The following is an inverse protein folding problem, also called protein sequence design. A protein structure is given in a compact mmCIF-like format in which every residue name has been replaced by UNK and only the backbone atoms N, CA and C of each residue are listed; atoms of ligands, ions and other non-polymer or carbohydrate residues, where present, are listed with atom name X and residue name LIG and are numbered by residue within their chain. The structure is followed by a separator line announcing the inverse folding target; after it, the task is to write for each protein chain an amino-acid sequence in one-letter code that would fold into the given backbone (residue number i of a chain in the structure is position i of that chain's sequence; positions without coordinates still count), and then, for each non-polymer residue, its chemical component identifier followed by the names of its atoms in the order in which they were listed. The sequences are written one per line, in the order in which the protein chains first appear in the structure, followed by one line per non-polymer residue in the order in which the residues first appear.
data_IF_905062593326
#
_entry.id   IF_905062593326
#
_cell.length_a   1.000
_cell.length_b   1.000
_cell.length_c   1.000
_cell.angle_alpha   90.00
_cell.angle_beta   90.00
_cell.angle_gamma   90.00
#
_symmetry.space_group_name_H-M   'P 1'
#
loop_
_entity.id
_entity.type
_entity.pdbx_description
1 polymer ?
#
# COMPACT_ATOMS: atom_id res chain seq x y z
N UNK A 1 -31.68 61.83 -13.48
CA UNK A 1 -30.93 60.50 -14.35
C UNK A 1 -29.88 60.38 -13.91
N UNK A 2 -29.80 59.17 -12.79
CA UNK A 2 -28.53 58.48 -11.69
C UNK A 2 -28.27 57.51 -12.54
N UNK A 3 -26.52 57.69 -12.75
CA UNK A 3 -25.60 56.80 -13.23
C UNK A 3 -25.77 55.31 -13.04
N UNK A 4 -25.53 54.60 -13.85
CA UNK A 4 -25.55 52.91 -13.42
C UNK A 4 -24.65 52.55 -12.58
N UNK A 5 -25.12 51.24 -11.78
CA UNK A 5 -23.69 50.85 -10.55
C UNK A 5 -22.79 49.93 -11.16
N UNK A 6 -22.32 50.29 -12.19
CA UNK A 6 -21.03 49.70 -12.95
C UNK A 6 -19.77 49.83 -12.19
N UNK A 7 -19.63 51.07 -11.30
CA UNK A 7 -18.47 51.28 -10.49
C UNK A 7 -18.60 50.66 -9.01
N UNK A 8 -19.71 50.00 -8.75
CA UNK A 8 -19.48 49.53 -7.29
C UNK A 8 -19.17 48.15 -7.37
N UNK A 9 -19.73 47.29 -8.49
CA UNK A 9 -19.08 45.84 -8.48
C UNK A 9 -18.08 45.65 -8.91
N UNK A 10 -17.28 46.57 -9.42
CA UNK A 10 -15.70 46.70 -10.26
C UNK A 10 -14.92 46.77 -9.11
N UNK A 11 -15.32 47.78 -8.20
CA UNK A 11 -14.60 47.83 -6.98
C UNK A 11 -14.21 46.98 -5.78
N UNK A 12 -15.70 46.33 -5.59
CA UNK A 12 -15.96 44.82 -4.64
C UNK A 12 -15.02 43.63 -5.16
N UNK A 13 -15.09 43.74 -6.70
CA UNK A 13 -14.46 42.82 -7.59
C UNK A 13 -12.98 42.64 -7.33
N UNK A 14 -12.49 43.89 -7.63
CA UNK A 14 -11.14 44.29 -7.24
C UNK A 14 -10.69 44.00 -5.71
N UNK A 15 -11.20 44.59 -4.63
CA UNK A 15 -11.17 44.48 -3.37
C UNK A 15 -11.33 42.84 -2.84
N UNK A 16 -12.41 42.14 -3.50
CA UNK A 16 -12.23 40.71 -3.49
C UNK A 16 -10.49 39.75 -3.78
N UNK A 17 -10.11 40.41 -4.86
CA UNK A 17 -9.30 39.92 -5.13
C UNK A 17 -7.65 40.22 -4.53
N UNK A 18 -7.74 41.36 -4.29
CA UNK A 18 -6.76 41.44 -3.39
C UNK A 18 -6.22 40.84 -1.84
N UNK A 19 -8.11 40.75 -1.14
CA UNK A 19 -8.15 39.95 0.03
C UNK A 19 -7.69 38.67 -0.46
N UNK A 20 -8.15 37.56 -1.40
CA UNK A 20 -7.54 36.69 -1.65
C UNK A 20 -5.98 36.47 -1.70
N UNK A 21 -5.24 37.57 -3.05
CA UNK A 21 -4.27 37.48 -2.40
C UNK A 21 -3.53 37.74 -1.72
N UNK A 22 -3.74 38.28 -0.91
CA UNK A 22 -3.07 38.32 0.35
C UNK A 22 -2.90 37.24 1.39
N UNK A 23 -4.67 36.38 1.11
CA UNK A 23 -4.62 35.09 1.63
C UNK A 23 -4.01 34.30 0.94
N UNK A 24 -3.64 33.91 -0.15
CA UNK A 24 -2.37 33.23 -0.94
C UNK A 24 -0.96 33.36 -0.18
N UNK A 25 -0.44 34.72 0.23
CA UNK A 25 0.70 35.33 -0.20
C UNK A 25 0.98 35.13 1.90
N UNK A 26 -0.22 35.23 2.70
CA UNK A 26 -0.11 34.46 4.18
C UNK A 26 -0.19 33.00 4.40
N UNK A 27 -0.28 32.37 3.34
CA UNK A 27 -1.18 30.59 3.54
C UNK A 27 0.32 29.86 3.44
N UNK A 28 1.20 30.45 3.02
CA UNK A 28 2.28 29.44 2.81
C UNK A 28 2.99 28.46 4.23
N UNK A 29 2.75 29.58 5.22
CA UNK A 29 3.22 29.02 6.48
C UNK A 29 2.05 27.47 6.75
N UNK A 30 0.97 27.80 6.57
CA UNK A 30 -0.11 26.94 7.01
C UNK A 30 0.53 25.58 6.50
N UNK A 31 0.17 25.93 4.69
CA UNK A 31 0.67 24.89 3.79
C UNK A 31 1.74 23.78 4.27
N UNK A 32 2.88 24.97 4.44
CA UNK A 32 4.53 23.85 4.65
C UNK A 32 4.14 23.13 6.25
N UNK A 33 3.24 23.49 7.21
CA UNK A 33 3.00 22.77 8.34
C UNK A 33 1.97 21.90 8.12
N UNK A 34 1.14 21.81 7.06
CA UNK A 34 -0.23 20.58 7.00
C UNK A 34 0.69 19.82 5.95
N UNK A 35 1.80 20.18 4.51
CA UNK A 35 2.66 19.30 4.37
C UNK A 35 3.59 18.40 4.56
N UNK A 36 4.02 18.81 5.75
CA UNK A 36 4.70 18.42 7.14
C UNK A 36 4.19 17.30 7.55
N UNK A 37 3.41 17.24 8.26
CA UNK A 37 2.19 16.52 8.41
C UNK A 37 1.90 15.63 7.75
N UNK A 38 0.91 15.67 6.42
CA UNK A 38 0.70 14.99 5.83
C UNK A 38 1.53 13.97 5.18
N UNK A 39 2.74 14.70 4.98
CA UNK A 39 4.14 13.60 4.79
C UNK A 39 4.14 12.58 5.64
N UNK A 40 4.20 12.97 7.06
CA UNK A 40 4.92 11.71 8.45
C UNK A 40 3.47 10.88 7.82
N UNK A 41 2.22 11.37 7.75
CA UNK A 41 0.98 10.49 7.64
C UNK A 41 1.10 9.67 6.32
N UNK A 42 1.57 10.09 5.13
CA UNK A 42 1.50 8.98 4.46
C UNK A 42 2.35 8.38 4.15
N UNK A 43 3.78 8.25 5.11
CA UNK A 43 4.65 7.27 5.29
C UNK A 43 4.50 6.57 5.75
N UNK A 44 3.71 6.69 6.91
CA UNK A 44 3.02 5.58 7.79
C UNK A 44 2.24 4.77 7.39
N UNK A 45 1.66 5.14 6.26
CA UNK A 45 0.32 4.24 5.40
C UNK A 45 1.20 2.89 4.55
N UNK A 46 2.91 3.24 4.55
CA UNK A 46 3.40 2.09 3.72
C UNK A 46 3.39 0.62 4.91
N UNK A 47 3.05 1.05 6.29
CA UNK A 47 3.30 -0.16 7.41
C UNK A 47 1.61 -0.19 7.41
N UNK A 48 0.57 0.09 6.93
CA UNK A 48 -0.29 -0.15 6.70
C UNK A 48 -0.82 -1.26 5.68
N UNK A 49 -0.01 -0.73 3.83
CA UNK A 49 0.25 -2.21 3.48
C UNK A 49 0.79 -3.62 3.83
N UNK A 50 2.06 -3.19 4.46
CA UNK A 50 2.88 -4.04 4.74
C UNK A 50 1.71 -5.03 5.98
N UNK A 51 0.99 -4.80 7.03
CA UNK A 51 0.05 -5.26 7.83
C UNK A 51 -1.01 -5.71 7.02
N UNK A 52 -1.51 -5.08 5.85
CA UNK A 52 -3.11 -5.64 5.02
C UNK A 52 -2.48 -6.64 4.53
N UNK A 53 -1.14 -6.59 4.09
CA UNK A 53 -0.51 -7.99 3.20
C UNK A 53 -0.33 -9.18 3.75
N UNK A 54 0.00 -9.10 5.27
CA UNK A 54 0.48 -10.12 6.15
C UNK A 54 -0.88 -10.67 6.71
N UNK A 55 -2.21 -9.87 6.68
CA UNK A 55 -3.44 -10.33 7.18
C UNK A 55 -4.19 -11.15 6.22
N UNK A 56 -3.73 -10.70 4.78
CA UNK A 56 -4.04 -11.02 3.41
C UNK A 56 -3.55 -12.57 3.20
N UNK A 57 -2.01 -12.69 3.85
CA UNK A 57 -1.99 -13.78 3.38
C UNK A 57 -1.97 -14.94 4.71
N UNK A 58 -2.31 -14.31 6.04
CA UNK A 58 -2.88 -15.25 6.69
C UNK A 58 -4.39 -15.80 6.68
N UNK A 59 -5.11 -15.15 5.99
CA UNK A 59 -6.74 -15.26 6.36
C UNK A 59 -7.02 -15.42 5.42
N UNK A 60 -6.39 -15.20 4.06
CA UNK A 60 -7.27 -15.24 2.51
C UNK A 60 -6.90 -16.94 2.05
N UNK A 61 -8.16 -17.68 1.66
CA UNK A 61 -7.46 -19.19 0.68
C UNK A 61 -6.72 -18.44 -0.71
N UNK A 62 -5.83 -19.88 -0.52
CA UNK A 62 -4.83 -19.46 -1.62
C UNK A 62 -4.93 -19.14 -3.11
N UNK A 63 -6.78 -19.37 -3.13
CA UNK A 63 -7.11 -19.27 -4.61
C UNK A 63 -7.34 -17.52 -4.82
N UNK A 64 -7.79 -16.71 -3.30
CA UNK A 64 -8.31 -15.30 -3.73
C UNK A 64 -6.85 -14.74 -3.54
N UNK A 65 -5.53 -15.15 -3.38
CA UNK A 65 -4.72 -14.30 -2.71
C UNK A 65 -4.46 -13.17 -4.51
N UNK A 66 -4.66 -13.77 -5.58
CA UNK A 66 -5.05 -12.68 -6.54
C UNK A 66 -5.57 -11.30 -6.07
N UNK A 67 -6.21 -11.61 -5.82
CA UNK A 67 -7.34 -10.55 -5.25
C UNK A 67 -6.77 -9.69 -4.07
N UNK A 68 -6.02 -10.53 -3.22
CA UNK A 68 -5.42 -9.55 -1.98
C UNK A 68 -4.32 -9.12 -2.84
N UNK A 69 -3.22 -9.77 -3.90
CA UNK A 69 -2.41 -8.85 -4.17
C UNK A 69 -2.52 -7.79 -5.07
N UNK A 70 -3.79 -7.82 -5.76
CA UNK A 70 -4.53 -6.59 -6.24
C UNK A 70 -4.48 -5.56 -5.48
N UNK A 71 -5.24 -5.68 -4.76
CA UNK A 71 -5.80 -4.28 -3.85
C UNK A 71 -4.48 -4.06 -3.15
N UNK A 72 -3.57 -4.91 -2.29
CA UNK A 72 -2.34 -4.01 -1.72
C UNK A 72 -1.16 -3.84 -2.77
N UNK A 73 -1.42 -4.34 -4.07
CA UNK A 73 -0.32 -3.50 -4.83
C UNK A 73 -1.04 -2.28 -5.06
N UNK A 74 -2.23 -2.15 -5.66
CA UNK A 74 -2.74 -0.87 -5.94
C UNK A 74 -2.81 -0.06 -5.02
N UNK A 75 -3.44 0.05 -3.49
CA UNK A 75 -2.61 0.79 -2.35
C UNK A 75 -1.53 0.98 -2.20
N UNK A 76 -0.16 0.37 -2.71
CA UNK A 76 0.91 0.66 -2.65
C UNK A 76 0.95 1.81 -3.67
N UNK A 77 0.67 1.36 -4.78
CA UNK A 77 0.87 2.70 -5.73
C UNK A 77 0.11 3.63 -5.33
N UNK A 78 -0.88 3.77 -5.36
CA UNK A 78 -1.86 5.12 -4.47
C UNK A 78 -1.16 5.89 -3.08
N UNK A 79 -0.32 5.17 -2.64
CA UNK A 79 0.27 6.03 -1.10
C UNK A 79 1.47 6.49 -1.73
N UNK A 80 2.21 5.54 -2.69
CA UNK A 80 3.56 6.05 -2.97
C UNK A 80 3.75 6.86 -3.89
N UNK A 81 2.21 7.32 -4.87
CA UNK A 81 2.09 8.36 -5.71
C UNK A 81 1.52 9.72 -4.79
N UNK A 82 0.83 9.70 -3.89
CA UNK A 82 0.72 10.87 -2.99
C UNK A 82 1.58 10.85 -2.13
N UNK A 83 2.90 9.90 -1.72
CA UNK A 83 3.87 10.62 -0.83
C UNK A 83 4.89 11.15 -1.65
N UNK A 84 5.14 10.48 -3.00
CA UNK A 84 5.53 11.56 -4.16
C UNK A 84 5.13 12.66 -4.00
N UNK A 85 3.97 13.04 -4.48
CA UNK A 85 3.20 14.35 -4.58
C UNK A 85 3.64 15.45 -3.57
N UNK A 86 3.63 14.91 -2.35
CA UNK A 86 3.93 15.71 -1.14
C UNK A 86 5.04 16.04 -0.92
N UNK A 87 6.16 14.84 -1.17
CA UNK A 87 7.99 15.41 -1.04
C UNK A 87 7.99 16.45 -2.21
N UNK A 88 7.42 16.32 -3.70
CA UNK A 88 7.68 17.33 -4.40
C UNK A 88 7.49 18.52 -4.04
N UNK A 89 6.30 18.50 -3.81
CA UNK A 89 5.48 19.62 -2.94
C UNK A 89 6.24 20.14 -2.03
N UNK A 90 6.79 19.41 -1.24
CA UNK A 90 7.70 20.24 0.07
C UNK A 90 9.16 20.57 -0.83
N UNK A 91 9.68 19.99 -1.35
CA UNK A 91 11.17 20.42 -1.92
C UNK A 91 10.96 21.77 -2.96
N UNK A 92 9.96 21.67 -3.86
CA UNK A 92 9.83 23.07 -4.36
C UNK A 92 9.38 24.21 -3.35
N UNK A 93 8.77 23.50 -2.47
CA UNK A 93 8.36 24.80 -1.48
C UNK A 93 9.74 25.33 -0.76
N UNK A 94 10.60 24.68 -0.58
CA UNK A 94 12.10 24.85 0.72
C UNK A 94 12.82 26.05 -0.93
N UNK A 95 12.50 25.29 -2.18
CA UNK A 95 13.25 26.15 -3.69
C UNK A 95 12.93 27.51 -3.27
N UNK A 96 10.96 27.98 -3.10
CA UNK A 96 10.64 28.55 -3.55
C UNK A 96 11.11 29.46 -2.48
N UNK A 97 11.04 29.21 -1.02
CA UNK A 97 11.49 30.00 0.07
C UNK A 97 13.06 30.75 0.00
N UNK A 98 13.48 29.84 -0.95
CA UNK A 98 15.03 30.16 -1.14
C UNK A 98 14.99 31.09 -2.56
N UNK A 99 14.07 31.07 -3.34
CA UNK A 99 14.44 32.06 -4.10
C UNK A 99 13.89 33.66 -3.82
N UNK A 100 12.60 33.34 -3.29
CA UNK A 100 12.03 34.77 -2.04
C UNK A 100 13.36 35.51 -1.67
N UNK A 101 13.91 34.53 -0.75
CA UNK A 101 15.11 34.68 0.07
C UNK A 101 16.21 35.48 -0.87
N UNK A 102 16.43 35.23 -2.15
CA UNK A 102 17.65 35.53 -3.07
C UNK A 102 16.98 37.03 -3.36
N UNK A 103 15.69 36.96 -3.56
CA UNK A 103 15.19 37.90 -4.38
C UNK A 103 14.77 39.20 -3.92
N UNK A 104 14.95 39.18 -2.13
CA UNK A 104 14.77 40.31 -1.41
C UNK A 104 16.23 41.10 -0.78
N UNK A 105 17.52 39.99 -1.21
CA UNK A 105 18.45 40.96 -1.11
C UNK A 105 19.22 40.96 -2.34
N UNK A 106 18.97 40.41 -3.34
CA UNK A 106 19.40 40.54 -4.65
C UNK A 106 18.20 40.67 -5.81
N UNK A 107 17.67 41.43 -6.32
CA UNK A 107 16.33 42.15 -7.09
C UNK A 107 16.53 41.26 -8.59
N UNK A 108 17.64 41.66 -9.01
CA UNK A 108 17.55 41.36 -10.62
C UNK A 108 19.01 41.06 -10.88
N UNK A 109 19.07 40.61 -12.24
CA UNK A 109 20.90 40.26 -12.16
C UNK A 109 21.73 41.59 -12.44
N UNK A 110 23.08 41.86 -11.95
CA UNK A 110 23.73 42.43 -12.45
C UNK A 110 24.61 42.49 -13.52
N UNK A 111 24.66 43.44 -14.57
CA UNK A 111 25.80 43.28 -15.88
C UNK A 111 27.14 43.14 -15.29
N UNK A 112 27.20 44.94 -14.51
CA UNK A 112 28.31 45.80 -14.25
C UNK A 112 28.57 45.32 -13.20
N UNK A 113 28.30 44.64 -12.00
CA UNK A 113 28.63 43.89 -10.74
C UNK A 113 28.99 42.33 -10.56
N UNK A 114 29.01 42.08 -12.35
CA UNK A 114 29.08 40.48 -12.52
C UNK A 114 30.90 40.06 -12.25
N UNK A 115 30.78 39.11 -11.55
CA UNK A 115 32.35 37.81 -11.17
C UNK A 115 32.52 37.51 -12.34
N UNK A 116 31.58 37.49 -13.61
CA UNK A 116 32.19 36.93 -14.75
C UNK A 116 32.12 38.11 -16.12
N UNK A 117 32.71 37.24 -16.84
CA UNK A 117 33.38 38.86 -18.39
C UNK A 117 32.06 39.15 -18.69
N UNK A 118 31.59 40.29 -19.33
CA UNK A 118 30.53 41.15 -19.98
C UNK A 118 30.06 40.26 -20.58
N UNK A 119 30.28 39.83 -22.10
CA UNK A 119 30.25 38.33 -23.06
C UNK A 119 29.68 37.47 -22.47
N UNK A 120 29.91 37.03 -21.39
CA UNK A 120 29.41 35.53 -20.98
C UNK A 120 28.15 35.85 -20.11
N UNK A 121 27.92 37.28 -19.45
CA UNK A 121 27.16 37.19 -18.75
C UNK A 121 25.59 38.09 -19.38
N UNK A 122 25.97 38.63 -20.22
CA UNK A 122 24.99 38.88 -21.16
C UNK A 122 24.29 37.70 -21.91
N UNK A 123 24.99 36.79 -22.60
CA UNK A 123 24.78 35.47 -23.11
C UNK A 123 23.96 34.31 -21.80
N UNK A 124 24.03 34.69 -20.97
CA UNK A 124 23.92 33.80 -20.04
C UNK A 124 22.08 34.69 -19.56
N UNK A 125 21.94 35.83 -19.33
CA UNK A 125 21.14 36.67 -18.97
C UNK A 125 19.82 36.56 -20.46
N UNK A 126 20.46 36.50 -21.16
CA UNK A 126 19.39 36.03 -22.55
C UNK A 126 18.39 34.60 -22.20
N UNK A 127 18.95 33.83 -22.19
CA UNK A 127 18.63 32.37 -21.55
C UNK A 127 17.88 32.02 -20.29
N UNK A 128 18.26 32.83 -19.00
CA UNK A 128 17.91 32.72 -17.81
C UNK A 128 16.20 33.59 -17.39
N UNK A 129 15.22 33.21 -17.30
CA UNK A 129 13.92 33.58 -16.54
C UNK A 129 14.32 34.90 -15.45
N UNK A 130 13.60 35.42 -15.58
CA UNK A 130 13.62 36.99 -14.77
C UNK A 130 13.22 36.21 -13.11
N UNK A 131 14.11 36.61 -11.80
CA UNK A 131 13.76 35.84 -10.83
C UNK A 131 12.30 35.87 -10.67
N UNK A 132 11.42 36.86 -10.22
CA UNK A 132 10.57 37.10 -9.78
C UNK A 132 9.67 36.74 -10.79
N UNK A 133 8.99 35.85 -12.24
CA UNK A 133 8.77 34.88 -12.49
C UNK A 133 8.68 33.68 -12.69
N UNK A 134 10.45 33.57 -12.10
CA UNK A 134 10.48 32.04 -11.55
C UNK A 134 9.77 31.90 -10.39
N UNK A 135 9.88 32.56 -9.16
CA UNK A 135 9.12 33.13 -8.05
C UNK A 135 7.96 32.48 -8.52
N UNK A 136 6.88 33.56 -8.97
CA UNK A 136 5.69 33.50 -9.72
C UNK A 136 4.99 31.76 -9.91
N UNK A 137 6.05 31.08 -11.10
CA UNK A 137 5.74 29.93 -11.63
C UNK A 137 5.89 28.74 -10.63
N UNK A 138 6.88 28.47 -10.14
CA UNK A 138 6.89 27.48 -8.75
C UNK A 138 6.19 27.97 -7.70
N UNK A 139 5.65 29.19 -7.05
CA UNK A 139 4.27 29.46 -6.39
C UNK A 139 3.04 28.61 -6.95
N UNK A 140 2.53 29.20 -8.20
CA UNK A 140 1.63 28.67 -9.02
C UNK A 140 1.71 26.81 -8.56
N UNK A 141 2.63 25.81 -8.90
CA UNK A 141 3.17 24.96 -8.87
C UNK A 141 2.66 24.40 -7.94
N UNK A 142 3.00 24.74 -7.03
CA UNK A 142 3.04 24.61 -5.20
C UNK A 142 1.77 24.46 -4.89
N UNK A 143 0.74 25.34 -5.56
CA UNK A 143 -0.60 24.98 -5.09
C UNK A 143 -1.78 24.75 -5.79
N UNK A 144 -0.97 24.27 -6.67
CA UNK A 144 -1.31 23.05 -7.79
C UNK A 144 -1.14 21.83 -7.29
N UNK A 145 -0.06 21.16 -7.16
CA UNK A 145 0.32 19.88 -5.92
C UNK A 145 -0.42 20.16 -5.26
N UNK A 146 -0.34 21.24 -4.03
CA UNK A 146 -1.20 20.90 -3.13
C UNK A 146 -2.64 20.50 -2.44
N UNK A 147 -3.44 21.11 -3.86
CA UNK A 147 -4.42 21.49 -3.96
C UNK A 147 -5.29 19.60 -4.53
N UNK A 148 -4.01 19.09 -5.84
CA UNK A 148 -4.36 17.88 -6.06
C UNK A 148 -3.99 16.67 -4.90
N UNK A 149 -3.09 16.87 -4.36
CA UNK A 149 -2.17 15.71 -3.19
C UNK A 149 -3.34 15.71 -2.39
N UNK A 150 -3.79 17.05 -1.78
CA UNK A 150 -4.67 16.89 -0.48
C UNK A 150 -6.15 16.52 -1.44
N UNK A 151 -6.64 16.66 -2.42
CA UNK A 151 -8.43 16.04 -3.22
C UNK A 151 -8.02 14.85 -3.56
N UNK A 152 -6.70 14.51 -3.69
CA UNK A 152 -6.20 12.62 -3.44
C UNK A 152 -6.51 12.14 -2.51
N UNK A 153 -6.00 12.52 -1.95
CA UNK A 153 -6.10 12.54 0.26
C UNK A 153 -7.28 12.09 0.95
N UNK A 154 -8.21 13.10 0.45
CA UNK A 154 -9.67 13.36 0.42
C UNK A 154 -10.01 11.83 0.18
N UNK A 155 -10.13 12.02 -1.10
CA UNK A 155 -11.18 11.09 -2.05
C UNK A 155 -10.57 9.36 -1.37
N UNK A 156 -9.08 9.33 -1.33
CA UNK A 156 -8.58 7.85 -0.62
C UNK A 156 -9.07 7.63 0.68
N UNK A 157 -9.46 8.89 1.66
CA UNK A 157 -9.73 8.91 3.22
C UNK A 157 -10.94 8.26 3.05
N UNK A 158 -11.99 9.31 2.39
CA UNK A 158 -13.82 8.45 1.82
C UNK A 158 -13.64 6.88 1.51
N UNK A 159 -13.08 6.48 0.46
CA UNK A 159 -13.34 5.75 -0.12
C UNK A 159 -12.75 4.48 1.01
N UNK A 160 -11.34 4.83 1.74
CA UNK A 160 -11.42 3.94 2.78
C UNK A 160 -12.26 3.69 3.64
N UNK A 161 -13.17 4.77 4.32
CA UNK A 161 -14.11 4.93 5.56
C UNK A 161 -15.01 3.99 4.67
N UNK A 162 -15.70 4.57 3.94
CA UNK A 162 -16.83 3.83 3.67
C UNK A 162 -16.57 2.19 2.91
N UNK A 163 -15.30 1.95 2.21
CA UNK A 163 -15.28 0.42 2.32
C UNK A 163 -15.14 -0.49 3.45
N UNK A 164 -14.39 0.35 4.66
CA UNK A 164 -13.99 -0.39 5.91
C UNK A 164 -15.45 -0.27 6.39
N UNK A 165 -16.25 0.81 6.49
CA UNK A 165 -18.08 0.60 6.69
C UNK A 165 -18.92 -0.44 6.45
N UNK A 166 -18.72 -0.71 4.91
CA UNK A 166 -19.20 -1.71 4.10
C UNK A 166 -18.69 -2.93 4.28
N UNK A 167 -17.42 -3.00 4.72
CA UNK A 167 -17.09 -4.52 5.10
C UNK A 167 -17.61 -4.53 6.47
N UNK A 168 -17.66 -3.92 7.51
CA UNK A 168 -18.00 -4.46 8.67
C UNK A 168 -19.51 -4.74 8.34
N UNK A 169 -20.16 -4.13 7.62
CA UNK A 169 -21.78 -4.50 7.79
C UNK A 169 -21.75 -5.74 6.80
N UNK A 170 -20.85 -5.79 6.02
CA UNK A 170 -21.33 -7.50 4.93
C UNK A 170 -20.76 -7.93 6.02
N UNK A 171 -19.60 -8.29 6.62
CA UNK A 171 -19.62 -9.45 7.72
C UNK A 171 -20.25 -9.53 8.68
N UNK A 172 -21.06 -8.97 9.17
CA UNK A 172 -22.26 -8.75 10.30
C UNK A 172 -23.72 -9.59 9.73
N UNK A 173 -23.53 -9.24 8.47
CA UNK A 173 -24.78 -9.78 7.89
C UNK A 173 -24.69 -10.71 7.03
N UNK A 174 -23.57 -11.30 6.87
CA UNK A 174 -23.11 -12.59 5.94
C UNK A 174 -23.57 -14.50 6.30
N UNK A 175 -24.12 -14.20 7.38
CA UNK A 175 -25.03 -15.37 8.21
C UNK A 175 -26.36 -14.93 7.92
N UNK A 176 -26.64 -14.20 8.22
CA UNK A 176 -28.03 -13.94 7.79
C UNK A 176 -28.61 -13.76 6.49
N UNK A 177 -27.90 -13.35 5.20
CA UNK A 177 -28.19 -12.81 4.12
C UNK A 177 -27.39 -13.32 2.94
N UNK A 178 -27.83 -14.10 1.79
CA UNK A 178 -26.74 -14.47 0.79
C UNK A 178 -25.58 -13.58 0.58
N UNK A 179 -24.63 -13.94 0.41
CA UNK A 179 -23.35 -12.92 -0.32
C UNK A 179 -24.00 -12.26 -1.34
N UNK A 180 -24.69 -13.53 -2.09
CA UNK A 180 -24.95 -12.17 -3.89
C UNK A 180 -25.59 -10.68 -3.49
N UNK A 181 -26.44 -11.35 -2.70
CA UNK A 181 -27.48 -9.87 -2.40
C UNK A 181 -26.25 -8.89 -1.60
N UNK A 182 -25.72 -9.08 -0.55
CA UNK A 182 -24.86 -8.42 -0.13
C UNK A 182 -23.60 -7.08 -0.89
N UNK A 183 -23.22 -8.02 -2.15
CA UNK A 183 -22.63 -7.65 -3.16
C UNK A 183 -23.52 -6.46 -4.14
N UNK A 184 -24.80 -6.96 -4.22
CA UNK A 184 -25.69 -5.93 -5.12
C UNK A 184 -24.76 -4.14 -5.13
N UNK A 185 -25.40 -4.10 -3.70
CA UNK A 185 -24.76 -2.46 -3.74
C UNK A 185 -23.46 -2.10 -4.31
N UNK A 186 -22.53 -3.12 -4.44
CA UNK A 186 -21.09 -2.65 -4.94
C UNK A 186 -21.03 -2.68 -6.54
N UNK A 187 -21.99 -3.73 -6.79
CA UNK A 187 -22.09 -4.04 -8.46
C UNK A 187 -22.97 -3.10 -9.08
N UNK A 188 -23.98 -2.02 -8.70
CA UNK A 188 -24.38 -1.15 -8.67
C UNK A 188 -23.48 0.29 -8.64
N UNK A 189 -22.68 0.40 -7.84
CA UNK A 189 -21.50 1.55 -7.90
C UNK A 189 -20.94 1.01 -9.21
N UNK A 190 -20.08 0.09 -9.03
CA UNK A 190 -19.18 -0.32 -10.27
C UNK A 190 -19.77 -0.51 -11.71
N UNK A 191 -21.26 -0.47 -11.76
CA UNK A 191 -21.86 -0.46 -12.98
C UNK A 191 -22.10 1.29 -13.56
N UNK A 192 -22.17 2.26 -12.42
CA UNK A 192 -22.77 3.38 -12.07
C UNK A 192 -20.74 4.02 -12.66
N UNK A 193 -19.73 4.01 -12.34
CA UNK A 193 -18.62 4.34 -12.52
C UNK A 193 -18.36 3.62 -14.15
N UNK A 194 -18.84 2.88 -14.08
CA UNK A 194 -18.16 1.91 -16.01
C UNK A 194 -18.89 3.36 -16.98
N UNK A 195 -20.35 3.60 -16.72
CA UNK A 195 -21.62 4.43 -17.31
C UNK A 195 -20.87 5.38 -17.50
N UNK A 196 -20.71 6.11 -16.17
CA UNK A 196 -20.00 7.54 -16.56
C UNK A 196 -18.40 7.32 -17.31
N UNK A 197 -18.08 6.66 -17.06
CA UNK A 197 -16.55 5.94 -17.90
C UNK A 197 -16.74 6.22 -19.27
N UNK A 198 -17.80 5.34 -19.69
CA UNK A 198 -18.26 5.30 -20.77
C UNK A 198 -19.13 6.49 -22.06
N UNK A 199 -20.29 7.43 -20.75
CA UNK A 199 -20.17 8.28 -21.41
C UNK A 199 -19.44 9.71 -21.23
N UNK A 200 -18.39 9.45 -20.85
CA UNK A 200 -17.34 10.90 -20.40
C UNK A 200 -16.47 10.55 -21.91
N UNK A 201 -16.15 9.33 -21.91
CA UNK A 201 -15.17 9.26 -23.16
C UNK A 201 -16.21 9.75 -24.38
N UNK A 202 -17.46 9.18 -24.70
CA UNK A 202 -18.54 9.43 -25.71
C UNK A 202 -18.59 11.42 -25.92
N UNK A 203 -19.06 11.39 -24.73
CA UNK A 203 -19.22 13.19 -24.45
C UNK A 203 -18.00 14.07 -25.20
N UNK A 204 -16.53 13.47 -25.02
CA UNK A 204 -15.67 14.51 -24.96
C UNK A 204 -15.03 14.10 -26.48
N UNK A 205 -15.68 13.31 -27.32
CA UNK A 205 -15.57 12.93 -28.53
C UNK A 205 -16.04 14.46 -29.62
N UNK A 206 -14.88 14.67 -30.16
CA UNK A 206 -15.42 16.17 -31.44
C UNK A 206 -16.20 15.73 -31.88
N UNK A 207 -17.15 15.10 -32.12
CA UNK A 207 -18.61 14.52 -33.25
C UNK A 207 -19.51 14.82 -31.72
N UNK A 208 -19.07 14.61 -30.65
CA UNK A 208 -20.49 15.06 -29.44
C UNK A 208 -20.29 15.63 -28.24
N UNK A 209 -19.02 16.35 -28.31
CA UNK A 209 -18.79 17.37 -27.55
C UNK A 209 -19.76 18.57 -27.09
N UNK A 210 -20.32 19.40 -28.41
CA UNK A 210 -21.69 19.99 -28.70
C UNK A 210 -23.37 19.39 -28.84
N UNK A 211 -22.75 18.19 -28.58
CA UNK A 211 -24.45 17.56 -28.57
C UNK A 211 -25.13 17.93 -26.99
N UNK A 212 -26.39 18.47 -27.14
CA UNK A 212 -26.69 19.19 -26.22
C UNK A 212 -27.11 17.77 -25.30
N UNK A 213 -27.89 16.66 -26.08
CA UNK A 213 -28.59 15.40 -25.36
C UNK A 213 -27.28 14.45 -24.97
N UNK A 214 -26.36 14.92 -25.22
CA UNK A 214 -24.95 13.83 -24.73
C UNK A 214 -24.81 14.34 -23.79
N UNK A 215 -24.28 15.89 -23.64
CA UNK A 215 -23.86 16.63 -22.28
C UNK A 215 -24.67 16.62 -21.32
N UNK A 216 -25.84 16.63 -21.53
CA UNK A 216 -27.07 16.45 -20.07
C UNK A 216 -27.02 15.50 -19.68
N UNK A 217 -26.66 14.24 -20.22
CA UNK A 217 -26.88 12.88 -19.68
C UNK A 217 -25.86 12.83 -19.14
N UNK A 218 -24.35 13.04 -19.81
CA UNK A 218 -23.19 13.00 -19.15
C UNK A 218 -23.08 13.34 -18.07
N UNK A 219 -23.50 14.90 -17.75
CA UNK A 219 -23.35 16.08 -16.46
C UNK A 219 -24.42 15.24 -15.61
N UNK A 220 -25.53 14.40 -15.58
CA UNK A 220 -26.32 13.76 -15.03
C UNK A 220 -25.67 12.88 -14.27
N UNK A 221 -25.44 11.97 -14.83
CA UNK A 221 -24.29 10.79 -14.85
C UNK A 221 -23.24 10.97 -13.75
N UNK A 222 -22.39 12.12 -13.94
CA UNK A 222 -21.30 12.30 -13.50
C UNK A 222 -21.73 12.82 -11.80
N UNK A 223 -23.10 13.88 -12.15
CA UNK A 223 -23.60 13.93 -10.52
C UNK A 223 -23.75 12.98 -9.78
N UNK A 224 -24.56 12.34 -10.18
CA UNK A 224 -25.01 10.90 -9.27
C UNK A 224 -24.22 10.22 -9.19
N UNK A 225 -22.96 9.66 -9.98
CA UNK A 225 -21.96 8.59 -9.61
C UNK A 225 -21.28 9.45 -9.01
N UNK A 226 -20.98 10.82 -8.81
CA UNK A 226 -20.17 11.91 -7.99
C UNK A 226 -20.68 11.28 -6.33
N UNK A 227 -22.06 11.67 -6.15
CA UNK A 227 -22.98 11.81 -4.95
C UNK A 227 -22.67 10.63 -4.53
N UNK A 228 -22.71 9.03 -5.07
CA UNK A 228 -22.98 8.13 -4.31
C UNK A 228 -21.23 7.67 -4.24
N UNK A 229 -20.49 8.22 -5.04
CA UNK A 229 -19.03 7.77 -4.54
C UNK A 229 -17.62 8.65 -3.54
N UNK A 230 -18.52 9.87 -4.00
CA UNK A 230 -17.67 10.92 -2.74
C UNK A 230 -18.88 11.42 -1.39
N UNK A 231 -19.98 10.97 -1.89
CA UNK A 231 -21.23 11.43 -0.60
C UNK A 231 -21.17 12.55 -0.14
N UNK A 232 -20.98 13.15 0.90
CA UNK A 232 -21.06 14.76 0.81
C UNK A 232 -19.72 15.39 0.50
N UNK A 233 -18.80 14.82 0.23
CA UNK A 233 -17.70 15.33 -0.66
C UNK A 233 -17.60 15.70 -1.82
N UNK A 234 -18.84 15.28 -2.65
CA UNK A 234 -19.01 15.73 -4.18
C UNK A 234 -18.71 16.35 -4.85
N UNK A 235 -19.48 17.76 -4.18
CA UNK A 235 -19.78 19.42 -4.81
C UNK A 235 -18.17 19.61 -4.69
N UNK A 236 -17.56 19.61 -3.64
CA UNK A 236 -15.85 20.29 -3.38
C UNK A 236 -14.91 19.54 -4.34
N UNK A 237 -15.51 18.40 -4.12
CA UNK A 237 -14.49 16.92 -4.98
C UNK A 237 -14.81 17.53 -6.76
N UNK A 238 -15.81 17.97 -7.36
CA UNK A 238 -16.21 18.39 -8.31
C UNK A 238 -15.37 19.75 -9.03
N UNK A 239 -15.70 20.37 -7.77
CA UNK A 239 -15.05 22.22 -7.98
C UNK A 239 -13.91 22.15 -8.72
N UNK A 240 -13.20 20.96 -7.82
CA UNK A 240 -11.90 21.04 -7.74
C UNK A 240 -11.49 20.34 -8.99
N UNK A 241 -12.10 19.36 -9.47
CA UNK A 241 -12.13 18.17 -10.87
C UNK A 241 -11.94 19.50 -11.78
N UNK A 242 -13.15 20.53 -11.91
CA UNK A 242 -13.85 20.69 -13.09
C UNK A 242 -12.49 22.14 -12.98
N UNK A 243 -11.71 22.85 -11.64
CA UNK A 243 -11.20 24.07 -11.74
C UNK A 243 -9.89 23.51 -12.76
N UNK A 244 -9.39 22.65 -12.24
CA UNK A 244 -8.01 21.44 -13.43
C UNK A 244 -8.04 21.08 -14.63
N UNK A 245 -9.63 20.83 -14.90
CA UNK A 245 -9.89 20.28 -16.20
C UNK A 245 -10.00 21.65 -16.90
N UNK A 246 -10.81 22.36 -16.93
CA UNK A 246 -10.59 23.30 -17.80
C UNK A 246 -9.46 24.17 -17.85
N UNK A 247 -8.23 24.47 -17.18
CA UNK A 247 -6.87 24.53 -17.46
C UNK A 247 -5.97 23.60 -16.91
N UNK A 248 -6.02 22.61 -17.68
CA UNK A 248 -4.95 21.45 -17.53
C UNK A 248 -4.48 21.55 -18.84
N UNK A 249 -5.28 21.92 -20.43
CA UNK A 249 -5.12 22.11 -21.65
C UNK A 249 -4.05 23.37 -22.06
N UNK A 250 -4.04 24.07 -21.06
CA UNK A 250 -3.68 25.38 -21.30
C UNK A 250 -2.02 25.57 -20.94
N UNK A 251 -1.98 24.94 -20.22
CA UNK A 251 -0.84 24.85 -19.21
C UNK A 251 0.25 23.50 -19.53
N UNK A 252 1.06 23.82 -20.80
CA UNK A 252 1.77 21.89 -20.86
C UNK A 252 2.51 21.62 -19.76
N UNK A 253 3.11 22.83 -18.74
CA UNK A 253 3.94 22.56 -17.55
C UNK A 253 3.06 21.28 -16.81
N UNK A 254 1.95 21.94 -16.20
CA UNK A 254 0.97 20.79 -15.65
C UNK A 254 1.34 19.56 -16.01
N UNK A 255 0.87 19.03 -17.67
CA UNK A 255 1.09 17.85 -17.50
C UNK A 255 2.07 17.21 -17.50
N UNK A 256 3.53 17.47 -17.70
CA UNK A 256 4.81 17.29 -17.37
C UNK A 256 5.11 16.99 -15.58
N UNK A 257 4.29 18.09 -15.14
CA UNK A 257 4.40 17.79 -13.61
C UNK A 257 3.53 16.50 -13.16
N UNK A 258 2.41 16.22 -13.80
CA UNK A 258 1.08 15.12 -13.18
C UNK A 258 2.59 13.71 -13.84
N UNK A 259 2.72 13.81 -14.99
CA UNK A 259 3.37 12.69 -15.81
C UNK A 259 5.10 12.57 -14.58
N UNK A 260 5.59 13.25 -14.10
CA UNK A 260 6.70 13.49 -13.10
C UNK A 260 6.03 12.75 -11.47
N UNK A 261 5.15 12.81 -11.31
CA UNK A 261 4.26 12.40 -10.21
C UNK A 261 4.02 11.12 -10.04
N UNK A 262 3.58 10.64 -11.52
CA UNK A 262 3.27 9.51 -12.07
C UNK A 262 4.72 8.40 -11.89
N UNK A 263 5.85 8.56 -12.71
CA UNK A 263 6.96 8.27 -12.51
C UNK A 263 7.37 8.40 -11.23
N UNK A 264 7.42 9.04 -10.68
CA UNK A 264 8.11 9.30 -9.09
C UNK A 264 7.27 8.25 -8.09
N UNK A 265 5.95 8.21 -8.13
CA UNK A 265 5.21 7.38 -7.88
C UNK A 265 5.54 5.73 -7.51
N UNK A 266 5.50 5.52 -9.04
CA UNK A 266 5.79 4.09 -10.01
C UNK A 266 7.23 3.86 -9.20
N UNK A 267 8.37 4.45 -9.21
CA UNK A 267 9.59 4.42 -9.08
C UNK A 267 9.78 3.64 -7.22
N UNK A 268 9.18 4.73 -6.75
CA UNK A 268 9.01 4.28 -5.25
C UNK A 268 8.08 3.54 -4.78
N UNK A 269 7.13 2.82 -5.76
CA UNK A 269 6.35 1.37 -5.85
C UNK A 269 7.33 0.38 -5.68
N UNK A 270 8.10 0.27 -7.11
CA UNK A 270 8.93 -0.51 -7.61
C UNK A 270 10.14 -0.78 -6.41
N UNK A 271 10.76 0.26 -5.49
CA UNK A 271 11.35 -0.19 -4.53
C UNK A 271 10.50 -0.83 -3.31
N UNK A 272 9.27 0.32 -2.82
CA UNK A 272 8.61 -0.38 -1.57
C UNK A 272 8.43 -1.77 -1.86
N UNK A 273 7.95 -2.28 -3.05
CA UNK A 273 7.32 -3.55 -3.56
C UNK A 273 8.28 -5.07 -2.80
N UNK A 274 9.51 -4.66 -2.72
CA UNK A 274 11.16 -5.62 -2.89
C UNK A 274 10.81 -5.53 -0.98
N UNK A 275 10.98 -4.31 0.03
CA UNK A 275 10.63 -4.34 1.38
C UNK A 275 9.04 -4.98 1.76
N UNK A 276 8.57 -5.19 0.86
CA UNK A 276 7.26 -5.99 1.56
C UNK A 276 6.96 -7.48 1.24
N UNK A 277 6.12 -8.20 2.08
CA UNK A 277 5.60 -9.68 1.29
C UNK A 277 4.79 -9.56 0.30
N UNK A 278 4.41 -8.63 -0.09
CA UNK A 278 3.53 -9.09 -1.51
C UNK A 278 3.80 -9.60 -2.63
N UNK A 279 4.98 -10.11 -2.89
CA UNK A 279 5.69 -11.05 -3.65
C UNK A 279 5.11 -12.84 -3.41
N UNK A 280 4.54 -12.66 -2.26
CA UNK A 280 4.24 -13.77 -1.73
C UNK A 280 2.93 -14.39 -2.44
N UNK A 281 1.80 -13.24 -2.09
CA UNK A 281 0.43 -13.63 -2.64
C UNK A 281 0.57 -13.61 -4.23
N UNK A 282 1.64 -13.99 -4.98
CA UNK A 282 1.48 -14.33 -6.50
C UNK A 282 2.91 -15.18 -6.65
N UNK A 283 3.64 -15.14 -6.64
CA UNK A 283 4.72 -15.96 -6.89
C UNK A 283 5.72 -16.34 -5.47
N UNK A 284 4.56 -17.23 -4.25
CA UNK A 284 5.33 -17.71 -3.24
C UNK A 284 7.07 -18.39 -4.07
N UNK A 285 7.94 -17.70 -2.99
CA UNK A 285 9.24 -17.90 -3.59
C UNK A 285 9.66 -19.44 -3.32
N UNK A 286 9.83 -20.24 -4.85
CA UNK A 286 10.48 -21.54 -4.56
C UNK A 286 12.10 -21.38 -3.83
N UNK A 287 12.23 -22.17 -2.69
CA UNK A 287 13.19 -22.28 -1.70
C UNK A 287 14.50 -23.22 -2.47
N UNK A 288 15.30 -22.93 -3.39
CA UNK A 288 15.99 -23.64 -3.80
C UNK A 288 16.56 -24.28 -2.63
N UNK A 289 17.32 -25.51 -2.85
CA UNK A 289 18.10 -26.21 -1.86
C UNK A 289 19.53 -25.72 -1.27
N UNK A 290 20.12 -25.45 -2.45
CA UNK A 290 21.44 -24.64 -2.24
C UNK A 290 21.82 -23.50 -1.86
N UNK A 291 20.49 -22.86 -1.67
CA UNK A 291 20.62 -21.60 -0.96
C UNK A 291 20.03 -21.43 0.73
N UNK A 292 21.34 -20.48 1.71
CA UNK A 292 20.34 -20.12 2.97
C UNK A 292 20.08 -19.27 2.86
N UNK A 293 19.04 -18.97 3.68
CA UNK A 293 18.02 -17.81 3.68
C UNK A 293 17.81 -17.50 4.98
N UNK A 294 18.06 -16.12 5.31
CA UNK A 294 18.24 -15.55 6.81
C UNK A 294 16.51 -15.49 7.53
N UNK A 295 15.95 -15.91 7.07
CA UNK A 295 14.36 -16.03 7.65
C UNK A 295 14.12 -17.37 8.23
N UNK A 296 15.02 -18.15 7.33
CA UNK A 296 15.10 -19.93 8.07
C UNK A 296 15.76 -20.10 9.58
N UNK A 297 16.54 -18.80 9.74
CA UNK A 297 17.05 -18.88 11.57
C UNK A 297 16.65 -17.80 12.41
N UNK A 298 16.50 -18.25 13.65
CA UNK A 298 15.92 -17.42 14.16
C UNK A 298 16.78 -16.24 14.96
N UNK A 299 18.21 -16.52 15.00
CA UNK A 299 19.29 -15.78 15.47
C UNK A 299 19.56 -14.40 14.29
N UNK A 300 19.29 -14.58 13.39
CA UNK A 300 19.65 -14.34 11.74
C UNK A 300 18.23 -13.49 11.24
N UNK A 301 17.08 -13.99 11.32
CA UNK A 301 16.04 -12.66 10.86
C UNK A 301 16.01 -11.66 11.51
N UNK A 302 16.12 -10.99 10.80
CA UNK A 302 16.00 -9.50 11.62
C UNK A 302 14.19 -9.11 11.34
N UNK A 303 13.57 -9.49 10.47
CA UNK A 303 11.97 -9.56 10.26
C UNK A 303 11.42 -10.92 10.93
N UNK A 304 11.03 -10.60 12.16
CA UNK A 304 10.44 -11.55 12.83
C UNK A 304 8.53 -11.24 13.40
N UNK A 305 8.56 -10.34 12.82
CA UNK A 305 7.09 -9.65 12.82
C UNK A 305 6.48 -10.52 11.82
N UNK A 306 6.49 -11.13 10.68
CA UNK A 306 5.82 -12.03 10.54
C UNK A 306 6.28 -13.36 10.08
N UNK A 307 6.48 -14.48 10.01
CA UNK A 307 7.16 -15.44 9.19
C UNK A 307 5.93 -16.11 7.98
N UNK A 308 6.93 -16.43 7.68
CA UNK A 308 6.05 -16.91 5.78
C UNK A 308 7.00 -18.25 5.63
N UNK A 309 8.00 -18.91 6.63
CA UNK A 309 8.63 -19.99 7.07
C UNK A 309 8.68 -20.50 7.58
N UNK A 310 9.07 -21.75 7.90
CA UNK A 310 9.80 -22.55 8.71
C UNK A 310 11.22 -22.26 9.06
N UNK A 311 11.07 -22.18 10.82
CA UNK A 311 12.50 -21.88 11.23
C UNK A 311 12.87 -22.92 12.07
N UNK A 312 14.50 -22.75 12.42
CA UNK A 312 15.39 -23.47 13.26
C UNK A 312 16.20 -22.41 13.83
N UNK A 313 16.76 -22.58 15.39
CA UNK A 313 17.42 -21.73 16.09
C UNK A 313 18.75 -20.86 15.22
N UNK A 314 19.49 -21.94 14.50
CA UNK A 314 20.65 -20.95 14.30
C UNK A 314 21.16 -21.90 13.00
N UNK A 315 22.10 -21.28 12.04
CA UNK A 315 22.41 -22.18 10.70
C UNK A 315 23.78 -22.89 11.36
N UNK A 316 24.30 -22.29 12.39
CA UNK A 316 25.44 -23.39 13.54
C UNK A 316 24.54 -24.38 15.07
N UNK A 317 24.41 -25.42 14.97
CA UNK A 317 24.11 -26.52 15.56
C UNK A 317 25.28 -26.93 16.63
N UNK A 318 25.10 -26.51 17.81
CA UNK A 318 26.27 -26.93 19.01
C UNK A 318 25.03 -27.58 19.62
N UNK A 319 23.92 -27.64 19.93
CA UNK A 319 23.24 -28.04 20.79
C UNK A 319 23.14 -29.64 20.66
N UNK A 320 22.20 -30.37 21.51
CA UNK A 320 21.70 -31.59 21.52
C UNK A 320 20.39 -31.90 20.65
N UNK A 321 19.45 -30.58 20.71
CA UNK A 321 18.45 -30.98 19.31
C UNK A 321 18.28 -29.64 18.53
N UNK A 322 17.29 -30.01 17.48
CA UNK A 322 17.11 -29.29 16.97
C UNK A 322 15.63 -28.65 17.22
N UNK A 323 15.60 -27.50 17.03
CA UNK A 323 14.10 -26.84 17.08
C UNK A 323 13.52 -26.27 15.95
N UNK A 324 12.91 -27.11 15.38
CA UNK A 324 11.82 -26.66 14.24
C UNK A 324 10.57 -26.01 14.66
N UNK A 325 10.74 -24.76 13.93
CA UNK A 325 9.11 -24.19 13.95
C UNK A 325 8.18 -24.09 12.86
N UNK A 326 7.01 -24.33 12.76
CA UNK A 326 6.40 -24.17 11.39
C UNK A 326 4.84 -23.07 12.10
N UNK A 327 4.88 -22.08 11.50
CA UNK A 327 3.83 -21.17 10.97
C UNK A 327 2.69 -21.64 10.43
N UNK A 328 1.57 -21.51 11.31
CA UNK A 328 0.40 -22.28 10.46
C UNK A 328 -0.82 -21.19 10.21
N UNK A 329 -1.27 -20.77 9.01
CA UNK A 329 -1.90 -19.44 8.52
C UNK A 329 -3.33 -20.00 8.59
N UNK A 330 -4.17 -19.05 9.17
CA UNK A 330 -5.62 -19.41 9.53
C UNK A 330 -6.32 -20.04 8.54
N UNK A 331 -6.64 -19.47 7.34
CA UNK A 331 -6.91 -20.05 6.01
C UNK A 331 -6.44 -21.46 5.92
N UNK A 332 -5.75 -22.10 6.32
CA UNK A 332 -4.95 -23.31 6.14
C UNK A 332 -6.24 -24.39 7.01
N UNK A 333 -7.39 -23.90 7.91
CA UNK A 333 -8.54 -24.64 8.26
C UNK A 333 -9.37 -25.01 6.95
N UNK A 334 -9.32 -24.29 5.95
CA UNK A 334 -10.22 -24.21 5.49
C UNK A 334 -10.15 -25.79 4.06
N UNK A 335 -9.08 -26.37 4.26
CA UNK A 335 -8.51 -27.39 3.80
C UNK A 335 -8.06 -29.01 4.57
N UNK A 336 -8.08 -28.72 5.55
CA UNK A 336 -8.11 -29.45 7.13
C UNK A 336 -9.17 -30.49 6.74
N UNK A 337 -10.16 -30.35 6.24
CA UNK A 337 -11.30 -31.55 6.74
C UNK A 337 -11.41 -32.26 4.96
N UNK A 338 -10.29 -31.94 4.41
CA UNK A 338 -10.37 -32.55 2.89
C UNK A 338 -9.25 -33.61 3.37
N UNK A 339 -8.34 -33.53 4.46
CA UNK A 339 -7.25 -33.87 4.60
C UNK A 339 -7.20 -35.36 5.60
N UNK A 340 -7.98 -34.47 6.77
CA UNK A 340 -8.43 -35.32 8.21
C UNK A 340 -9.48 -35.65 8.57
N UNK A 341 -10.27 -34.97 7.78
CA UNK A 341 -11.71 -35.34 7.71
C UNK A 341 -12.61 -34.07 8.72
N UNK A 342 -13.94 -33.95 9.22
CA UNK A 342 -14.12 -33.47 10.19
C UNK A 342 -14.55 -33.85 11.47
N UNK A 343 -14.10 -32.79 12.44
CA UNK A 343 -14.00 -33.10 13.81
C UNK A 343 -15.66 -33.32 14.36
N UNK A 344 -15.91 -34.30 14.66
CA UNK A 344 -17.14 -34.41 15.32
C UNK A 344 -17.12 -34.55 16.91
N UNK A 345 -18.05 -33.46 16.95
CA UNK A 345 -18.07 -33.20 18.68
C UNK A 345 -18.74 -34.74 19.64
N UNK A 346 -18.54 -34.73 21.11
CA UNK A 346 -18.92 -35.79 21.20
C UNK A 346 -19.63 -35.61 22.48
N UNK A 347 -21.25 -35.48 22.74
CA UNK A 347 -21.98 -34.99 23.30
C UNK A 347 -22.29 -35.62 24.38
N UNK A 348 -21.29 -37.06 24.79
CA UNK A 348 -21.18 -37.66 25.52
C UNK A 348 -20.40 -37.31 26.75
N UNK A 349 -19.01 -36.30 26.09
CA UNK A 349 -18.21 -36.19 27.09
C UNK A 349 -18.06 -34.48 27.96
N UNK A 350 -17.54 -34.69 28.29
CA UNK A 350 -17.40 -33.12 29.95
C UNK A 350 -16.76 -32.38 28.69
N UNK A 351 -17.06 -30.58 28.80
CA UNK A 351 -16.69 -29.89 28.05
C UNK A 351 -15.58 -30.09 28.01
N UNK A 352 -14.02 -30.37 28.83
CA UNK A 352 -12.98 -30.23 29.48
C UNK A 352 -12.30 -31.49 28.24
N UNK A 353 -12.85 -32.85 28.35
CA UNK A 353 -12.28 -33.77 27.80
C UNK A 353 -13.03 -33.09 25.97
N UNK A 354 -13.96 -33.32 25.67
CA UNK A 354 -14.25 -32.72 24.41
C UNK A 354 -13.26 -31.42 23.85
N UNK A 355 -12.67 -30.52 24.71
CA UNK A 355 -11.95 -29.74 24.35
C UNK A 355 -10.20 -30.58 24.47
N UNK A 356 -10.30 -31.78 25.24
CA UNK A 356 -8.95 -32.11 25.10
C UNK A 356 -8.67 -32.92 23.86
N UNK A 357 -9.71 -33.83 23.49
CA UNK A 357 -9.68 -34.49 22.29
C UNK A 357 -10.03 -33.59 20.98
N UNK A 358 -10.24 -32.69 20.79
CA UNK A 358 -10.53 -31.72 19.84
C UNK A 358 -9.22 -30.98 19.42
N UNK A 359 -8.36 -30.52 20.38
CA UNK A 359 -7.33 -30.11 20.78
C UNK A 359 -6.14 -31.64 19.72
N UNK A 360 -6.05 -32.57 20.70
CA UNK A 360 -5.55 -33.70 19.67
C UNK A 360 -5.68 -33.85 18.67
N UNK A 361 -7.02 -33.93 17.86
CA UNK A 361 -7.70 -34.00 16.66
C UNK A 361 -7.02 -33.20 15.67
N UNK A 362 -6.68 -31.98 16.12
CA UNK A 362 -6.16 -30.78 15.08
C UNK A 362 -4.47 -30.97 15.23
N UNK A 363 -4.00 -31.43 16.31
CA UNK A 363 -3.02 -31.57 16.30
C UNK A 363 -2.13 -32.50 15.45
N UNK A 364 -3.15 -34.27 15.36
CA UNK A 364 -2.94 -34.92 14.39
C UNK A 364 -3.36 -34.85 12.98
N UNK A 365 -3.58 -33.52 13.00
CA UNK A 365 -4.18 -33.20 11.68
C UNK A 365 -3.02 -32.53 11.04
N UNK A 366 -2.67 -31.80 11.98
CA UNK A 366 -1.21 -30.71 11.25
C UNK A 366 -0.20 -31.96 11.03
N UNK A 367 0.35 -32.57 11.78
CA UNK A 367 1.27 -34.11 11.51
C UNK A 367 0.82 -34.90 9.87
N UNK A 368 -0.26 -34.36 9.50
CA UNK A 368 -0.80 -35.21 8.49
C UNK A 368 0.05 -34.39 7.11
N UNK A 369 -0.53 -33.48 7.13
CA UNK A 369 -0.14 -32.75 6.08
C UNK A 369 1.24 -31.63 6.12
N UNK A 370 2.16 -32.03 6.83
CA UNK A 370 3.15 -31.36 7.43
C UNK A 370 4.08 -32.79 7.27
N UNK A 371 5.16 -32.91 6.01
CA UNK A 371 6.65 -33.68 5.91
C UNK A 371 7.41 -33.05 6.50
N UNK A 372 8.60 -33.78 7.12
CA UNK A 372 9.58 -33.47 7.65
C UNK A 372 10.46 -34.66 7.22
N UNK A 373 11.33 -34.16 6.64
CA UNK A 373 12.47 -35.38 6.10
C UNK A 373 14.03 -34.38 6.19
N UNK A 374 14.62 -35.09 7.14
CA UNK A 374 16.49 -34.96 7.23
C UNK A 374 17.30 -35.77 6.39
N UNK A 375 17.85 -34.97 5.67
CA UNK A 375 19.25 -35.53 4.82
C UNK A 375 17.96 -36.48 3.76
N UNK A 376 16.96 -36.41 3.55
CA UNK A 376 16.24 -37.09 2.54
C UNK A 376 15.44 -38.24 3.31
N UNK A 377 15.89 -38.82 4.55
CA UNK A 377 15.09 -39.80 5.41
C UNK A 377 14.09 -38.80 5.74
N UNK A 378 12.38 -39.53 5.96
CA UNK A 378 11.04 -38.90 6.56
C UNK A 378 11.49 -39.39 8.18
N UNK A 379 10.93 -38.12 9.27
CA UNK A 379 11.09 -38.16 10.48
C UNK A 379 9.96 -38.10 10.80
N UNK A 380 9.92 -38.76 12.00
CA UNK A 380 8.49 -39.27 12.88
C UNK A 380 8.64 -37.60 13.99
N UNK A 381 8.41 -36.46 14.07
CA UNK A 381 8.67 -35.86 14.68
C UNK A 381 6.85 -35.39 15.65
N UNK A 382 7.25 -35.60 16.85
CA UNK A 382 6.28 -35.29 17.86
C UNK A 382 6.12 -33.72 18.40
N UNK A 383 4.58 -33.15 17.19
CA UNK A 383 4.89 -31.75 17.24
C UNK A 383 3.86 -31.03 18.95
N UNK A 384 4.43 -29.81 19.02
CA UNK A 384 3.32 -29.89 20.43
C UNK A 384 2.85 -27.73 19.61
N UNK A 385 1.42 -27.97 19.94
CA UNK A 385 0.92 -26.34 19.67
C UNK A 385 1.54 -24.93 19.97
N UNK A 386 1.96 -24.33 19.87
CA UNK A 386 2.64 -23.29 20.09
C UNK A 386 2.73 -21.92 19.45
N UNK A 387 2.76 -20.71 20.14
CA UNK A 387 2.51 -19.29 19.67
C UNK A 387 4.19 -19.15 19.19
N UNK A 388 4.27 -18.05 18.51
CA UNK A 388 5.99 -17.90 17.98
C UNK A 388 6.10 -16.80 18.99
N UNK A 389 7.68 -16.74 19.42
CA UNK A 389 7.76 -15.60 20.08
C UNK A 389 8.11 -14.41 20.58
N UNK A 390 7.95 -13.82 18.66
CA UNK A 390 7.72 -12.68 18.84
C UNK A 390 7.25 -12.27 17.50
N UNK A 391 6.77 -12.87 16.74
CA UNK A 391 5.31 -12.72 15.54
C UNK A 391 4.12 -13.34 16.22
N UNK A 392 3.91 -13.78 17.54
CA UNK A 392 2.51 -14.09 18.29
C UNK A 392 1.65 -15.02 17.34
N UNK A 393 2.18 -15.22 15.99
CA UNK A 393 1.79 -16.74 14.76
C UNK A 393 1.55 -17.69 15.36
N UNK A 394 0.31 -18.05 15.15
CA UNK A 394 0.40 -19.79 15.83
C UNK A 394 0.89 -20.70 15.09
N UNK A 395 1.40 -21.84 15.59
CA UNK A 395 2.27 -22.60 15.04
C UNK A 395 2.13 -23.98 15.90
N UNK A 396 3.27 -24.90 15.09
CA UNK A 396 3.45 -26.11 15.46
C UNK A 396 5.15 -26.22 15.48
N UNK A 397 5.43 -26.92 16.79
CA UNK A 397 6.94 -27.25 17.39
C UNK A 397 7.34 -28.14 17.38
N UNK A 398 8.24 -28.53 16.77
CA UNK A 398 9.21 -30.59 17.06
C UNK A 398 10.56 -30.11 17.65
N UNK A 399 11.00 -31.26 17.98
CA UNK A 399 12.66 -31.04 18.46
C UNK A 399 13.11 -32.42 17.71
N UNK A 400 14.01 -32.16 17.19
CA UNK A 400 14.75 -33.25 16.31
C UNK A 400 16.26 -33.53 17.47
N UNK A 401 16.61 -34.88 17.64
CA UNK A 401 17.30 -35.54 18.72
C UNK A 401 18.78 -35.36 17.47
N UNK A 402 19.57 -35.12 18.35
CA UNK A 402 21.39 -35.10 17.79
C UNK A 402 21.39 -36.13 16.93
N UNK A 403 20.91 -37.49 17.78
CA UNK A 403 21.26 -39.14 17.39
C UNK A 403 20.75 -38.93 15.85
N UNK A 404 19.91 -38.38 15.57
CA UNK A 404 19.58 -38.51 13.89
C UNK A 404 20.46 -37.48 12.68
N UNK A 405 21.20 -36.67 13.52
CA UNK A 405 21.77 -35.67 12.89
C UNK A 405 23.34 -36.13 12.48
N UNK A 406 23.59 -35.61 11.11
CA UNK A 406 25.23 -36.13 10.64
C UNK A 406 25.89 -35.00 10.90
N UNK A 407 27.39 -35.07 11.74
CA UNK A 407 28.62 -34.40 11.81
C UNK A 407 28.66 -33.74 10.29
N UNK A 408 28.54 -32.05 10.50
CA UNK A 408 28.96 -31.50 9.41
C UNK A 408 27.84 -30.93 8.92
N UNK A 409 27.09 -30.91 7.48
CA UNK A 409 26.34 -30.31 6.54
C UNK A 409 25.16 -31.04 6.83
N UNK A 410 23.63 -30.73 7.29
CA UNK A 410 22.05 -31.40 7.29
C UNK A 410 21.32 -30.42 6.53
N UNK A 411 20.79 -30.98 6.09
CA UNK A 411 19.42 -30.26 4.83
C UNK A 411 18.08 -31.08 5.81
N UNK A 412 16.96 -30.09 6.07
CA UNK A 412 16.09 -30.35 7.21
C UNK A 412 15.04 -29.77 5.45
N UNK A 413 14.34 -30.55 5.38
CA UNK A 413 12.73 -30.37 4.54
C UNK A 413 11.54 -30.69 4.72
N UNK A 414 11.06 -29.22 4.49
CA UNK A 414 9.46 -29.38 5.29
C UNK A 414 8.78 -28.85 4.05
N UNK A 415 7.65 -29.88 4.11
CA UNK A 415 6.65 -30.15 2.93
C UNK A 415 5.18 -29.68 3.50
N UNK A 416 4.81 -28.50 3.15
CA UNK A 416 3.34 -28.59 3.57
C UNK A 416 2.27 -28.48 2.27
N UNK A 417 1.51 -29.51 2.60
CA UNK A 417 0.51 -29.83 1.56
C UNK A 417 -0.69 -29.57 1.93
N UNK A 418 -1.42 -28.13 1.12
CA UNK A 418 -2.54 -27.95 1.48
C UNK A 418 -3.84 -28.81 0.75
N UNK A 419 -4.52 -29.56 0.69
CA UNK A 419 -5.42 -30.52 -0.19
C UNK A 419 -4.50 -30.74 -0.94
N UNK A 420 -5.44 -31.05 -2.63
CA UNK A 420 -4.92 -30.82 -3.41
C UNK A 420 -4.55 -29.44 -4.37
N UNK A 421 -4.85 -28.45 -3.40
CA UNK A 421 -4.69 -27.11 -3.86
C UNK A 421 -3.12 -26.73 -4.13
N UNK A 422 -2.04 -27.13 -3.29
CA UNK A 422 -1.12 -26.88 -3.20
C UNK A 422 0.47 -27.17 -2.35
N UNK A 423 1.19 -27.55 -2.59
CA UNK A 423 2.21 -27.88 -1.95
C UNK A 423 3.71 -26.92 -1.87
N UNK A 424 3.79 -26.45 -0.41
CA UNK A 424 4.56 -25.67 -0.29
C UNK A 424 5.62 -26.67 0.27
N UNK A 425 7.32 -26.19 -0.05
CA UNK A 425 8.61 -26.93 0.42
C UNK A 425 9.52 -25.90 0.57
N UNK A 426 10.24 -26.06 1.63
CA UNK A 426 11.46 -25.28 2.63
C UNK A 426 12.13 -26.30 2.70
N UNK A 427 13.43 -26.02 2.02
CA UNK A 427 14.80 -26.88 2.37
C UNK A 427 15.46 -25.55 3.46
N UNK A 428 16.08 -26.17 4.98
CA UNK A 428 16.82 -25.32 5.46
C UNK A 428 18.16 -25.84 5.73
N UNK A 429 19.30 -25.86 5.17
CA UNK A 429 20.49 -26.21 5.10
C UNK A 429 21.23 -25.47 6.61
N UNK A 430 21.84 -26.66 7.30
CA UNK A 430 22.65 -26.16 8.77
C UNK A 430 23.64 -26.89 8.53
N UNK A 431 24.72 -26.25 9.56
CA UNK A 431 25.71 -27.28 10.04
C UNK A 431 25.97 -27.53 11.46
N UNK A 432 25.31 -29.04 11.61
CA UNK A 432 25.58 -29.47 13.24
C UNK A 432 27.16 -29.96 13.47
N UNK A 433 27.30 -28.84 14.62
CA UNK A 433 28.48 -28.97 15.39
C UNK A 433 28.71 -30.05 16.82
N UNK A 434 28.94 -31.48 16.79
CA UNK A 434 28.57 -32.22 18.19
C UNK A 434 29.55 -31.15 19.60
N UNK A 435 29.09 -30.93 20.08
CA UNK A 435 29.91 -30.37 21.46
C UNK A 435 30.41 -31.58 21.71
N UNK A 436 32.18 -30.97 21.90
CA UNK A 436 33.07 -32.17 22.09
C UNK A 436 33.66 -31.89 23.53
N UNK A 437 32.82 -32.84 24.55
CA UNK A 437 33.31 -32.79 25.63
C UNK A 437 34.37 -32.65 25.83
N UNK A 438 35.28 -32.21 26.04
CA UNK A 438 37.12 -32.38 26.50
C UNK A 438 36.34 -32.95 27.73
N UNK A 439 36.69 -33.89 27.98
CA UNK A 439 37.33 -35.01 29.31
C UNK A 439 38.48 -34.31 30.05
#
# INVERSE_FOLDING_TARGET
MSLPPETTSVVENKKNIKWLQRLKEESWEAELLVSAIAIFGTFQLFGLIEWATNKYIDLLPVEQYIYGYMIVFLGLLAISILVSMFVIHFVLRAYWIGLVGLNSVFPDYSIEDSVYSRIYTEKILAILPKQEDTIRKVDDLCSVIFSSAFTILLIYTYMSLFLSIYMLIYNMLLDYIPSYILLIPLFLILSLLVLQMIFSVIGNLKKYNNNVWVQTWMFKLVRLTSMVTYGPLYRNLLQVSMVFGSNFKKKKSLVYLVLAFFASGIFLTLVKFQDTNIPHLILPKNHDVNLMYLNYYSDQNSDESFLLTPQIQSDIIVGETVKLFIPIFHHERNYQAETCGEYQEDDSLSSEEERVKSRKFYLDCYEKYHKVTLNGTLLNINFLKKDHAVSEQFGIVGFIDKELLKKGNNTLVVTKTLGDVKEFTWSIPFYYQPNTLQN
#
